data_IF_598638943712
#
_entry.id   IF_598638943712
#
_cell.length_a   1.000
_cell.length_b   1.000
_cell.length_c   1.000
_cell.angle_alpha   90.00
_cell.angle_beta   90.00
_cell.angle_gamma   90.00
#
_symmetry.space_group_name_H-M   'P 1'
#
loop_
_entity.id
_entity.type
_entity.pdbx_description
1 polymer ?
#
# COMPACT_ATOMS: atom_id res chain seq x y z
N UNK A 1 52.70 -74.74 2.73
CA UNK A 1 51.86 -73.48 3.88
C UNK A 1 52.76 -72.35 3.75
N UNK A 2 51.99 -71.37 2.86
CA UNK A 2 52.80 -70.12 2.66
C UNK A 2 51.56 -69.24 3.37
N UNK A 3 52.37 -68.35 4.47
CA UNK A 3 52.05 -67.33 5.00
C UNK A 3 51.91 -66.06 4.22
N UNK A 4 50.54 -65.62 4.43
CA UNK A 4 49.89 -64.48 3.53
C UNK A 4 49.75 -63.42 4.81
N UNK A 5 51.40 -62.24 4.99
CA UNK A 5 51.14 -61.40 5.51
C UNK A 5 50.45 -60.32 4.95
N UNK A 6 49.23 -60.14 5.80
CA UNK A 6 48.21 -58.65 5.79
C UNK A 6 49.40 -57.45 6.10
N UNK A 7 49.21 -56.81 4.96
CA UNK A 7 49.61 -55.16 5.17
C UNK A 7 48.55 -54.81 5.91
N UNK A 8 48.88 -53.66 7.22
CA UNK A 8 48.05 -52.97 7.76
C UNK A 8 47.88 -51.78 6.99
N UNK A 9 46.55 -51.21 6.75
CA UNK A 9 46.15 -49.79 6.03
C UNK A 9 47.39 -48.57 6.72
N UNK A 10 47.69 -47.92 5.47
CA UNK A 10 48.26 -47.01 5.50
C UNK A 10 47.36 -45.91 6.20
N UNK A 11 48.07 -44.94 7.65
CA UNK A 11 47.29 -44.13 8.15
C UNK A 11 47.73 -42.76 7.48
N UNK A 12 47.02 -42.36 7.34
CA UNK A 12 46.94 -40.78 6.57
C UNK A 12 47.27 -39.90 7.31
N UNK A 13 48.70 -39.11 6.78
CA UNK A 13 49.81 -38.25 7.40
C UNK A 13 48.97 -37.04 8.04
N UNK A 14 48.97 -36.67 9.58
CA UNK A 14 48.28 -35.65 10.12
C UNK A 14 48.27 -34.21 9.30
N UNK A 15 49.27 -34.08 8.43
CA UNK A 15 49.27 -32.68 7.51
C UNK A 15 48.60 -33.09 6.84
N UNK A 16 48.20 -34.21 6.49
CA UNK A 16 46.97 -34.42 4.79
C UNK A 16 45.65 -34.44 5.24
N UNK A 17 45.16 -34.77 6.56
CA UNK A 17 44.03 -34.41 7.49
C UNK A 17 43.42 -32.78 7.57
N UNK A 18 44.57 -32.48 8.46
CA UNK A 18 44.58 -30.95 8.48
C UNK A 18 44.45 -30.37 6.94
N UNK A 19 44.73 -29.97 5.49
CA UNK A 19 44.94 -30.02 4.37
C UNK A 19 43.38 -30.01 3.78
N UNK A 20 43.03 -31.08 3.80
CA UNK A 20 41.94 -31.20 3.52
C UNK A 20 40.57 -30.76 4.57
N UNK A 21 40.71 -30.31 5.59
CA UNK A 21 39.68 -30.20 6.66
C UNK A 21 39.93 -28.50 6.57
N UNK A 22 41.20 -27.85 6.38
CA UNK A 22 41.08 -26.60 5.93
C UNK A 22 40.39 -25.62 4.40
N UNK A 23 40.75 -27.22 3.16
CA UNK A 23 40.17 -26.62 2.24
C UNK A 23 38.68 -26.54 1.98
N UNK A 24 37.79 -27.60 2.71
CA UNK A 24 36.76 -27.85 2.94
C UNK A 24 36.05 -26.57 3.81
N UNK A 25 36.69 -26.20 4.97
CA UNK A 25 36.01 -25.15 5.74
C UNK A 25 36.45 -23.64 5.08
N UNK A 26 37.05 -23.74 3.95
CA UNK A 26 37.78 -22.79 2.65
C UNK A 26 36.51 -22.48 1.79
N UNK A 27 35.58 -23.91 1.22
CA UNK A 27 34.95 -23.69 0.23
C UNK A 27 33.74 -23.58 0.95
N UNK A 28 33.36 -24.32 2.37
CA UNK A 28 31.94 -23.78 3.41
C UNK A 28 31.65 -22.37 3.67
N UNK A 29 33.06 -21.79 4.06
CA UNK A 29 32.73 -20.39 4.20
C UNK A 29 32.99 -19.53 3.18
N UNK A 30 33.70 -19.97 1.75
CA UNK A 30 33.28 -18.87 0.94
C UNK A 30 32.23 -19.10 -0.03
N UNK A 31 31.70 -20.73 0.11
CA UNK A 31 30.38 -20.80 -0.57
C UNK A 31 29.07 -20.07 0.32
N UNK A 32 29.35 -19.94 1.87
CA UNK A 32 28.39 -18.93 2.86
C UNK A 32 28.58 -18.17 2.07
N UNK A 33 29.48 -17.23 2.60
CA UNK A 33 29.96 -16.02 1.98
C UNK A 33 29.36 -15.35 0.56
N UNK A 34 29.40 -16.30 -0.27
CA UNK A 34 28.87 -16.13 -1.51
C UNK A 34 27.37 -15.98 -1.66
N UNK A 35 26.86 -16.69 -0.93
CA UNK A 35 25.69 -17.27 -0.53
C UNK A 35 24.59 -15.95 0.29
N UNK A 36 25.40 -15.27 1.25
CA UNK A 36 25.54 -14.12 2.05
C UNK A 36 25.20 -13.13 1.39
N UNK A 37 26.43 -12.81 0.30
CA UNK A 37 26.76 -11.56 -0.48
C UNK A 37 25.67 -11.80 -1.62
N UNK A 38 25.07 -12.51 -1.92
CA UNK A 38 24.23 -12.27 -2.93
C UNK A 38 22.45 -12.07 -2.74
N UNK A 39 22.72 -11.81 -0.98
CA UNK A 39 21.42 -11.73 -0.28
C UNK A 39 21.26 -10.44 0.45
N UNK A 40 20.07 -9.40 -0.42
CA UNK A 40 19.72 -8.05 -0.18
C UNK A 40 20.53 -7.30 -0.80
N UNK A 41 20.28 -6.34 -1.38
CA UNK A 41 20.42 -5.44 -2.11
C UNK A 41 19.10 -4.58 -2.32
N UNK A 42 18.77 -3.59 -1.67
CA UNK A 42 17.64 -2.53 -1.85
C UNK A 42 18.30 -1.52 -2.97
N UNK A 43 17.72 -1.78 -4.21
CA UNK A 43 17.77 -0.38 -5.21
C UNK A 43 17.02 0.28 -5.22
N UNK A 44 17.28 1.39 -5.34
CA UNK A 44 16.82 2.88 -5.65
C UNK A 44 16.90 3.32 -6.27
N UNK A 45 16.12 3.63 -7.49
CA UNK A 45 16.19 4.47 -8.64
C UNK A 45 15.16 5.07 -8.76
N UNK A 46 15.35 6.42 -9.55
CA UNK A 46 14.27 7.97 -9.43
C UNK A 46 14.30 8.18 -10.66
N UNK A 47 13.08 8.51 -11.59
CA UNK A 47 12.79 8.90 -12.53
C UNK A 47 11.73 9.80 -12.45
N UNK A 48 11.58 10.96 -13.76
CA UNK A 48 10.83 12.12 -13.80
C UNK A 48 9.94 12.14 -14.87
N UNK A 49 8.47 12.68 -14.87
CA UNK A 49 7.90 12.43 -16.18
C UNK A 49 7.13 13.62 -16.27
N UNK A 50 7.22 14.27 -17.18
CA UNK A 50 6.46 15.24 -17.58
C UNK A 50 4.88 15.17 -17.74
N UNK A 51 4.00 15.49 -16.72
CA UNK A 51 2.17 14.75 -17.10
C UNK A 51 1.85 16.21 -18.24
N UNK A 52 1.43 15.88 -19.48
CA UNK A 52 0.45 16.53 -20.06
C UNK A 52 -1.03 16.26 -19.67
N UNK A 53 -1.57 17.52 -19.03
CA UNK A 53 -2.67 17.23 -19.01
C UNK A 53 -3.42 17.44 -17.26
N UNK A 54 -4.44 17.32 -16.87
CA UNK A 54 -5.06 17.83 -15.46
C UNK A 54 -5.16 16.67 -14.18
N UNK A 55 -4.88 15.09 -15.48
CA UNK A 55 -4.94 13.82 -14.53
C UNK A 55 -4.03 12.82 -14.94
N UNK A 56 -3.85 12.37 -13.85
CA UNK A 56 -3.08 11.41 -13.84
C UNK A 56 -3.58 9.89 -13.40
N UNK A 57 -3.53 8.16 -14.36
CA UNK A 57 -4.00 7.62 -13.99
C UNK A 57 -2.57 6.72 -13.37
N UNK A 58 -2.48 6.16 -11.91
CA UNK A 58 -1.65 5.19 -11.95
C UNK A 58 -2.26 3.74 -11.86
N UNK A 59 -1.36 2.72 -12.21
CA UNK A 59 -1.99 1.41 -12.15
C UNK A 59 -0.86 0.44 -11.54
N UNK A 60 -0.77 -0.01 -9.80
CA UNK A 60 0.01 -0.25 -8.89
C UNK A 60 0.20 -1.59 -9.25
N UNK A 61 -1.04 -2.26 -9.50
CA UNK A 61 -1.09 -3.60 -9.69
C UNK A 61 -0.18 -4.30 -8.23
N UNK A 62 0.61 -4.83 -7.88
CA UNK A 62 0.84 -5.53 -6.44
C UNK A 62 1.94 -4.71 -5.02
N UNK A 63 2.17 -3.57 -6.15
CA UNK A 63 3.45 -2.48 -5.76
C UNK A 63 2.30 -2.21 -4.29
N UNK A 64 3.14 -1.70 -3.41
CA UNK A 64 2.61 -0.65 -2.33
C UNK A 64 3.35 0.86 -3.17
N UNK A 65 2.15 1.54 -3.08
CA UNK A 65 2.31 3.00 -3.75
C UNK A 65 1.98 4.45 -2.29
N UNK A 66 3.09 4.78 -2.53
CA UNK A 66 2.65 6.57 -1.29
C UNK A 66 2.78 7.56 -2.24
N UNK A 67 1.41 8.47 -2.14
CA UNK A 67 1.58 9.83 -2.83
C UNK A 67 1.78 10.65 -2.36
N UNK A 68 2.51 11.73 -2.46
CA UNK A 68 2.96 13.06 -1.50
C UNK A 68 3.12 14.20 -2.95
N UNK A 69 2.25 15.30 -2.41
CA UNK A 69 2.35 16.53 -3.37
C UNK A 69 3.89 16.79 -3.44
N UNK A 70 4.24 17.49 -4.51
CA UNK A 70 5.34 17.98 -4.97
C UNK A 70 4.86 19.31 -5.44
N UNK A 71 6.00 20.55 -5.76
CA UNK A 71 5.97 21.42 -6.67
C UNK A 71 6.65 21.43 -7.59
N UNK A 72 5.88 21.84 -8.87
CA UNK A 72 6.08 22.09 -10.28
C UNK A 72 4.73 20.82 -11.03
N UNK A 73 5.63 20.72 -12.25
CA UNK A 73 4.48 19.80 -12.97
C UNK A 73 5.21 18.59 -13.58
N UNK A 74 6.22 18.66 -12.88
CA UNK A 74 6.61 16.81 -13.12
C UNK A 74 6.75 15.61 -12.39
N UNK A 75 5.95 14.30 -12.61
CA UNK A 75 5.67 13.67 -11.84
C UNK A 75 7.27 13.15 -11.12
N UNK A 76 7.81 12.73 -10.21
CA UNK A 76 8.66 12.30 -9.94
C UNK A 76 8.57 10.51 -9.15
N UNK A 77 9.40 9.82 -9.57
CA UNK A 77 8.93 8.14 -8.84
C UNK A 77 10.13 7.90 -8.17
N UNK A 78 10.03 7.70 -7.58
CA UNK A 78 11.03 7.20 -6.03
C UNK A 78 10.92 5.37 -6.13
N UNK A 79 11.42 4.71 -6.55
CA UNK A 79 11.31 3.10 -6.28
C UNK A 79 12.18 2.57 -5.09
N UNK A 80 11.55 1.79 -4.72
CA UNK A 80 12.63 1.18 -3.57
C UNK A 80 11.87 -0.66 -3.60
N UNK A 81 12.88 -0.93 -4.16
CA UNK A 81 13.33 -2.53 -4.05
C UNK A 81 13.96 -3.38 -3.40
N UNK A 82 13.51 -4.63 -3.05
CA UNK A 82 14.18 -5.34 -2.28
C UNK A 82 14.24 -7.04 -3.20
N UNK A 83 15.73 -7.18 -3.79
CA UNK A 83 16.13 -7.78 -4.51
C UNK A 83 16.38 -9.10 -3.65
N UNK A 84 15.44 -10.15 -4.25
CA UNK A 84 15.89 -11.56 -4.39
C UNK A 84 16.40 -12.10 -5.38
N UNK A 85 17.27 -13.05 -5.40
CA UNK A 85 18.46 -14.40 -6.38
C UNK A 85 17.81 -14.18 -8.09
N UNK A 86 16.42 -14.17 -7.83
CA UNK A 86 15.61 -15.14 -8.90
C UNK A 86 14.96 -14.14 -9.35
N UNK A 87 14.44 -13.06 -9.29
CA UNK A 87 13.10 -11.97 -9.41
C UNK A 87 13.58 -10.96 -10.88
N UNK A 88 12.98 -10.65 -11.38
CA UNK A 88 13.13 -9.58 -12.49
C UNK A 88 12.82 -8.28 -11.67
N UNK A 89 13.83 -7.00 -12.38
CA UNK A 89 13.50 -5.88 -11.75
C UNK A 89 12.52 -5.44 -12.06
N UNK A 90 11.83 -4.69 -11.19
CA UNK A 90 10.41 -3.86 -11.42
C UNK A 90 10.76 -2.72 -12.56
N UNK A 91 9.88 -2.83 -13.38
CA UNK A 91 9.92 -1.75 -14.54
C UNK A 91 8.39 -0.34 -14.19
N UNK A 92 8.91 0.41 -14.28
CA UNK A 92 7.62 1.47 -14.90
C UNK A 92 7.53 1.32 -16.12
N UNK A 93 5.87 2.39 -16.22
CA UNK A 93 6.30 2.20 -17.99
C UNK A 93 4.90 3.82 -17.77
N UNK A 94 5.13 4.87 -18.43
CA UNK A 94 4.78 6.49 -18.76
C UNK A 94 4.27 6.04 -20.01
N UNK A 95 3.00 6.48 -20.06
CA UNK A 95 2.38 6.27 -21.41
C UNK A 95 1.56 7.62 -21.72
N UNK A 96 2.06 8.63 -22.19
CA UNK A 96 2.67 10.68 -22.11
C UNK A 96 0.75 10.51 -23.08
N UNK A 97 0.62 9.73 -24.53
CA UNK A 97 -0.50 10.03 -24.61
C UNK A 97 -2.22 10.11 -23.75
N UNK A 98 -1.83 9.24 -22.88
CA UNK A 98 -2.74 8.50 -22.38
C UNK A 98 -2.99 9.60 -20.64
N UNK A 99 -1.99 9.85 -20.03
CA UNK A 99 -1.78 10.15 -19.05
C UNK A 99 -1.61 9.18 -17.91
N UNK A 100 -1.11 7.87 -18.56
CA UNK A 100 -1.27 7.00 -17.33
C UNK A 100 0.11 6.51 -17.01
N UNK A 101 0.20 5.46 -16.15
CA UNK A 101 1.46 5.12 -15.43
C UNK A 101 1.47 4.13 -14.77
N UNK A 102 2.11 3.03 -15.16
CA UNK A 102 1.99 1.81 -15.02
C UNK A 102 3.37 1.56 -14.06
N UNK A 103 2.75 0.78 -12.60
CA UNK A 103 3.99 0.49 -12.34
C UNK A 103 3.81 -1.07 -12.25
N UNK A 104 5.31 -1.64 -12.03
CA UNK A 104 5.08 -3.31 -12.42
C UNK A 104 6.19 -3.79 -11.04
N UNK A 105 5.39 -4.37 -10.20
CA UNK A 105 5.56 -4.71 -8.78
C UNK A 105 7.04 -5.81 -9.16
N UNK A 106 7.71 -6.15 -10.53
CA UNK A 106 8.81 -6.91 -10.79
C UNK A 106 7.96 -8.50 -11.30
N UNK A 107 9.20 -8.99 -11.28
CA UNK A 107 8.88 -10.46 -11.79
C UNK A 107 9.05 -11.44 -10.28
N UNK A 108 8.42 -11.21 -9.82
CA UNK A 108 8.35 -12.45 -8.06
C UNK A 108 8.14 -13.52 -8.86
N UNK A 109 9.20 -14.53 -9.07
CA UNK A 109 9.04 -15.31 -9.76
C UNK A 109 8.30 -16.29 -8.53
N UNK A 110 7.42 -17.72 -8.94
CA UNK A 110 7.26 -18.71 -8.58
C UNK A 110 8.10 -19.67 -7.15
N UNK A 111 9.52 -19.04 -6.78
CA UNK A 111 10.26 -19.44 -5.87
C UNK A 111 10.93 -17.85 -5.03
N UNK A 112 10.48 -17.01 -5.12
CA UNK A 112 10.70 -15.71 -4.76
C UNK A 112 9.41 -15.69 -3.63
N UNK A 113 9.89 -15.94 -2.03
CA UNK A 113 9.19 -15.62 -0.98
C UNK A 113 9.87 -14.03 -0.97
N UNK A 114 9.35 -13.49 -0.53
CA UNK A 114 9.76 -12.02 0.15
C UNK A 114 9.68 -10.77 -0.48
N UNK A 115 9.81 -10.82 -1.83
CA UNK A 115 9.58 -9.72 -2.70
C UNK A 115 8.87 -8.45 -2.16
N UNK A 116 9.22 -7.58 -1.95
CA UNK A 116 8.78 -6.22 -1.67
C UNK A 116 8.75 -5.06 -2.63
N UNK A 117 7.98 -4.46 -3.08
CA UNK A 117 7.96 -3.43 -3.59
C UNK A 117 7.30 -1.74 -3.89
N UNK A 118 7.92 -0.64 -3.25
CA UNK A 118 7.37 0.31 -3.17
C UNK A 118 7.48 1.46 -3.76
N UNK A 119 6.89 1.98 -4.51
CA UNK A 119 7.16 3.50 -5.33
C UNK A 119 6.18 4.89 -3.69
N UNK A 120 7.51 5.41 -3.87
CA UNK A 120 7.01 7.01 -3.60
C UNK A 120 6.90 7.73 -4.76
N UNK A 121 5.54 8.43 -5.09
CA UNK A 121 5.22 9.25 -6.11
C UNK A 121 5.15 10.68 -5.67
N UNK A 122 5.98 11.37 -6.25
CA UNK A 122 5.45 12.90 -5.73
C UNK A 122 5.07 13.38 -6.98
N UNK A 123 3.85 13.95 -6.93
CA UNK A 123 2.99 14.70 -7.84
C UNK A 123 2.19 15.80 -7.97
N UNK A 124 2.10 16.79 -8.83
CA UNK A 124 1.56 17.91 -8.64
C UNK A 124 0.53 18.68 -8.04
N UNK A 125 0.31 19.15 -6.92
CA UNK A 125 -1.22 19.18 -5.76
C UNK A 125 -2.22 19.25 -6.29
N UNK A 126 -2.50 19.95 -7.54
CA UNK A 126 -3.40 20.19 -8.09
C UNK A 126 -4.52 19.14 -9.26
N UNK A 127 -3.21 18.18 -9.41
CA UNK A 127 -3.58 16.75 -10.30
C UNK A 127 -4.74 15.85 -9.85
N UNK A 128 -5.69 15.67 -10.90
CA UNK A 128 -6.40 14.75 -10.46
C UNK A 128 -6.00 13.19 -10.85
N UNK A 129 -5.77 12.76 -9.31
CA UNK A 129 -5.48 11.66 -9.37
C UNK A 129 -6.41 10.04 -9.13
N UNK A 130 -6.13 9.24 -9.82
CA UNK A 130 -7.15 7.91 -10.51
C UNK A 130 -5.87 7.03 -10.24
N UNK A 131 -6.22 6.22 -9.06
CA UNK A 131 -5.18 5.26 -8.54
C UNK A 131 -5.92 3.54 -8.52
N UNK A 132 -5.11 2.98 -9.58
CA UNK A 132 -5.76 1.19 -9.51
C UNK A 132 -5.03 0.27 -8.83
N UNK A 133 -5.11 -0.61 -7.82
CA UNK A 133 -3.76 -1.27 -7.31
C UNK A 133 -5.04 -2.48 -7.27
N UNK A 134 -4.24 -3.72 -7.32
CA UNK A 134 -4.61 -5.41 -6.90
C UNK A 134 -4.63 -5.62 -5.76
N UNK A 135 -3.25 -5.44 -5.29
CA UNK A 135 -3.22 -6.13 -3.78
C UNK A 135 -2.02 -5.38 -2.59
N UNK A 136 -1.30 -4.38 -3.60
CA UNK A 136 -0.47 -3.12 -3.01
C UNK A 136 -1.17 -2.27 -2.08
N UNK A 137 -1.13 -1.92 -0.81
CA UNK A 137 -1.32 -0.75 -0.07
C UNK A 137 -1.15 1.09 -0.54
N UNK A 138 -2.69 1.38 -1.00
CA UNK A 138 -1.92 3.02 -1.22
C UNK A 138 -2.01 3.93 -0.07
N UNK A 139 -1.48 4.69 -0.29
CA UNK A 139 -1.17 6.13 1.07
C UNK A 139 -1.28 7.33 0.17
N UNK A 140 -2.33 8.12 0.34
CA UNK A 140 -2.52 9.64 0.06
C UNK A 140 -1.78 10.44 1.19
N UNK A 141 -1.07 11.41 0.61
CA UNK A 141 -1.27 12.41 2.01
C UNK A 141 -0.74 13.71 1.05
N UNK A 142 -2.02 14.72 2.06
CA UNK A 142 -1.50 16.18 1.80
C UNK A 142 -2.21 17.22 -0.15
N UNK A 143 -2.95 16.25 -0.63
CA UNK A 143 -3.60 16.81 -1.50
C UNK A 143 -4.72 16.89 -1.85
N UNK A 144 -4.96 18.34 -2.59
CA UNK A 144 -5.95 19.18 -2.66
C UNK A 144 -6.98 19.29 -3.91
N UNK A 145 -6.59 18.50 -4.37
CA UNK A 145 -7.04 17.74 -6.52
C UNK A 145 -8.27 17.04 -6.37
N UNK A 146 -7.85 16.50 -5.17
CA UNK A 146 -9.00 15.07 -5.38
C UNK A 146 -8.29 13.73 -5.99
N UNK A 147 -8.86 12.83 -5.24
CA UNK A 147 -8.59 11.18 -5.87
C UNK A 147 -9.62 10.23 -6.16
N UNK A 148 -9.44 9.58 -6.66
CA UNK A 148 -9.92 8.28 -6.59
C UNK A 148 -9.33 6.82 -6.52
N UNK A 149 -9.57 6.06 -5.36
CA UNK A 149 -8.29 5.10 -5.50
C UNK A 149 -9.49 4.05 -5.69
N UNK A 150 -8.99 2.75 -6.32
CA UNK A 150 -9.36 1.35 -5.83
C UNK A 150 -8.28 0.56 -6.04
N UNK A 151 -9.02 -0.53 -5.03
CA UNK A 151 -7.76 -1.69 -4.25
C UNK A 151 -8.60 -2.63 -4.82
N UNK A 152 -7.83 -3.89 -4.47
CA UNK A 152 -9.10 -5.52 -4.78
C UNK A 152 -8.64 -6.17 -3.01
N UNK A 153 -7.55 -5.88 -2.77
CA UNK A 153 -7.04 -6.48 -1.42
C UNK A 153 -5.95 -5.53 -0.66
N UNK A 154 -5.37 -4.38 -0.92
CA UNK A 154 -4.69 -3.26 -0.43
C UNK A 154 -5.29 -2.50 0.39
N UNK A 155 -4.82 -1.77 1.80
CA UNK A 155 -5.37 -1.39 2.39
C UNK A 155 -5.62 0.57 1.25
N UNK A 156 -6.22 1.09 2.09
CA UNK A 156 -6.16 2.84 1.48
C UNK A 156 -5.90 3.40 2.60
N UNK A 157 -4.91 4.60 2.49
CA UNK A 157 -4.84 5.45 3.88
C UNK A 157 -4.92 6.60 3.40
N UNK A 158 -5.63 7.63 3.48
CA UNK A 158 -5.64 8.80 2.92
C UNK A 158 -5.20 10.24 4.40
N UNK A 159 -3.91 10.96 4.06
CA UNK A 159 -3.92 11.85 4.80
C UNK A 159 -4.14 13.58 4.59
N UNK A 160 -4.41 14.29 5.48
CA UNK A 160 -4.56 15.24 4.83
C UNK A 160 -5.02 15.68 3.61
N UNK A 161 -6.14 15.33 3.49
CA UNK A 161 -6.64 14.91 1.81
C UNK A 161 -7.99 16.25 1.66
N UNK A 162 -7.58 17.04 0.76
CA UNK A 162 -8.72 18.15 0.20
C UNK A 162 -9.53 17.20 -1.20
N UNK A 163 -10.50 18.13 -1.54
CA UNK A 163 -11.25 17.58 -2.81
C UNK A 163 -12.33 16.67 -2.42
N UNK A 164 -12.90 16.15 -3.81
CA UNK A 164 -13.43 15.19 -4.24
C UNK A 164 -12.76 13.79 -3.95
N UNK A 165 -13.25 12.82 -3.00
CA UNK A 165 -12.50 11.86 -2.57
C UNK A 165 -13.05 10.84 -2.88
N UNK A 166 -13.14 9.84 -3.57
CA UNK A 166 -13.53 8.45 -3.75
C UNK A 166 -12.38 6.99 -3.71
N UNK A 167 -12.54 5.94 -2.37
CA UNK A 167 -12.21 5.33 -1.84
C UNK A 167 -12.75 3.78 -1.97
N UNK A 168 -12.00 2.67 -3.24
CA UNK A 168 -13.08 1.78 -2.99
C UNK A 168 -11.61 0.74 -2.95
N UNK A 169 -12.45 -0.48 -1.70
CA UNK A 169 -11.61 -1.10 -1.38
C UNK A 169 -12.37 -3.26 -1.21
N UNK A 170 -12.03 -3.73 -1.82
CA UNK A 170 -13.02 -5.10 -1.79
C UNK A 170 -12.97 -5.89 -0.17
N UNK A 171 -11.55 -5.86 -0.29
CA UNK A 171 -10.83 -6.55 0.99
C UNK A 171 -10.15 -6.05 2.08
N UNK A 172 -9.53 -4.82 1.33
CA UNK A 172 -8.80 -4.18 2.78
C UNK A 172 -9.73 -2.95 3.50
N UNK A 173 -8.96 -2.28 4.56
CA UNK A 173 -9.42 -1.06 5.39
C UNK A 173 -9.52 0.14 4.44
N UNK A 174 -10.04 1.09 4.79
CA UNK A 174 -10.04 2.13 4.23
C UNK A 174 -10.09 2.99 5.32
N UNK A 175 -8.25 3.69 5.62
CA UNK A 175 -8.42 4.87 6.27
C UNK A 175 -8.62 6.24 5.98
N UNK A 176 -8.85 7.26 6.63
CA UNK A 176 -8.74 8.35 6.17
C UNK A 176 -8.61 9.75 7.36
N UNK A 177 -7.74 10.40 7.85
CA UNK A 177 -7.59 11.62 8.32
C UNK A 177 -7.20 12.63 8.01
N UNK A 178 -7.81 13.82 8.73
CA UNK A 178 -7.27 14.91 8.67
C UNK A 178 -7.80 15.76 7.67
N UNK A 179 -8.76 15.00 6.84
CA UNK A 179 -9.75 15.38 6.03
C UNK A 179 -10.51 16.47 6.11
N UNK A 180 -9.50 17.55 4.82
CA UNK A 180 -10.75 18.86 4.24
C UNK A 180 -11.57 18.49 3.08
N UNK A 181 -11.74 17.58 2.49
CA UNK A 181 -12.37 16.77 1.28
C UNK A 181 -14.18 17.59 1.68
N UNK A 182 -14.54 18.26 0.86
CA UNK A 182 -16.02 18.38 1.20
C UNK A 182 -16.88 17.36 0.49
N UNK A 183 -16.72 16.28 -0.20
CA UNK A 183 -17.58 15.06 -0.31
C UNK A 183 -16.37 14.10 -0.44
N UNK A 184 -17.17 12.90 0.34
CA UNK A 184 -16.56 11.68 0.38
C UNK A 184 -17.25 10.68 -0.02
N UNK A 185 -16.76 9.77 -0.40
CA UNK A 185 -17.36 8.14 -1.19
C UNK A 185 -16.75 7.82 -0.74
N UNK A 186 -16.84 6.33 0.05
CA UNK A 186 -16.05 5.08 0.46
C UNK A 186 -17.48 3.97 0.34
N UNK A 187 -16.14 3.02 -0.32
CA UNK A 187 -16.88 1.73 -0.72
C UNK A 187 -16.26 0.54 -0.06
N UNK A 188 -16.48 -0.48 1.02
CA UNK A 188 -15.60 -1.48 1.24
C UNK A 188 -16.59 -2.71 1.24
N UNK A 189 -16.16 -4.14 0.79
CA UNK A 189 -16.93 -5.35 0.85
C UNK A 189 -16.59 -6.01 2.43
N UNK A 190 -15.00 -6.00 2.49
CA UNK A 190 -14.74 -6.94 3.68
C UNK A 190 -14.16 -6.33 4.95
N UNK A 191 -13.79 -5.35 4.46
CA UNK A 191 -12.56 -4.04 5.01
C UNK A 191 -13.81 -2.97 6.29
N UNK A 192 -13.11 -2.08 7.04
CA UNK A 192 -13.61 -1.05 7.92
C UNK A 192 -13.65 0.18 7.23
N UNK A 193 -14.38 1.14 7.12
CA UNK A 193 -13.78 2.05 6.47
C UNK A 193 -14.05 3.29 8.13
N UNK A 194 -13.30 4.03 8.40
CA UNK A 194 -12.56 4.81 9.25
C UNK A 194 -12.50 6.22 8.82
N UNK A 195 -12.97 7.47 8.85
CA UNK A 195 -13.21 9.01 8.15
C UNK A 195 -13.11 9.51 9.27
N UNK A 196 -11.74 10.45 9.19
CA UNK A 196 -11.87 11.88 10.37
C UNK A 196 -11.76 12.80 9.89
N UNK A 197 -12.78 13.72 9.63
CA UNK A 197 -12.70 15.33 9.11
C UNK A 197 -12.45 16.77 10.39
N UNK A 198 -11.38 17.26 9.94
CA UNK A 198 -10.51 18.50 10.54
C UNK A 198 -11.44 19.55 10.06
N UNK A 199 -12.21 19.47 8.67
CA UNK A 199 -13.46 20.65 8.08
C UNK A 199 -14.61 19.53 8.16
N UNK A 200 -15.82 20.53 8.17
CA UNK A 200 -17.27 20.06 8.38
C UNK A 200 -17.64 19.48 6.67
N UNK A 201 -18.07 18.93 6.56
CA UNK A 201 -18.25 17.80 5.08
C UNK A 201 -19.62 18.47 4.74
N UNK A 202 -19.48 18.86 2.91
CA UNK A 202 -20.75 19.04 2.64
C UNK A 202 -21.58 17.25 2.44
N UNK A 203 -21.19 16.53 1.94
CA UNK A 203 -21.38 15.22 1.45
C UNK A 203 -20.47 13.78 1.91
N UNK A 204 -21.04 12.87 2.86
CA UNK A 204 -19.99 11.98 3.48
C UNK A 204 -21.19 10.55 3.23
N UNK A 205 -20.57 9.80 2.03
CA UNK A 205 -21.63 8.17 1.58
C UNK A 205 -20.34 7.00 2.21
N UNK A 206 -20.52 6.69 3.11
CA UNK A 206 -19.75 5.09 3.48
C UNK A 206 -20.46 4.42 3.99
N UNK A 207 -19.86 3.26 2.51
CA UNK A 207 -20.57 1.75 2.88
C UNK A 207 -19.51 1.11 3.34
N UNK A 208 -19.99 -0.28 4.13
CA UNK A 208 -19.20 -1.71 4.14
C UNK A 208 -19.99 -3.15 4.20
N UNK A 209 -19.80 -4.04 3.44
CA UNK A 209 -20.92 -4.95 3.54
C UNK A 209 -20.45 -5.89 5.17
N UNK A 210 -18.81 -6.31 5.63
CA UNK A 210 -18.90 -6.71 6.97
C UNK A 210 -17.65 -5.96 7.39
N UNK A 211 -17.40 -4.90 7.89
CA UNK A 211 -16.80 -4.26 8.81
C UNK A 211 -17.36 -2.82 9.05
N UNK A 212 -17.24 -2.33 10.07
CA UNK A 212 -17.36 -1.36 11.03
C UNK A 212 -16.93 0.31 10.12
N UNK A 213 -18.11 0.90 9.91
CA UNK A 213 -17.79 2.51 9.73
C UNK A 213 -18.15 3.29 10.94
N UNK A 214 -17.08 3.86 10.89
CA UNK A 214 -16.74 5.26 11.73
C UNK A 214 -16.51 6.35 11.11
N UNK A 215 -17.52 7.54 11.27
CA UNK A 215 -17.21 8.56 11.08
C UNK A 215 -17.03 9.77 11.56
N UNK A 216 -15.85 10.68 11.97
CA UNK A 216 -15.76 11.91 12.87
C UNK A 216 -15.58 13.25 12.40
N UNK A 217 -16.56 13.97 12.75
CA UNK A 217 -16.86 15.55 12.12
C UNK A 217 -16.00 16.47 12.93
N UNK A 218 -15.63 17.55 12.41
CA UNK A 218 -15.59 18.43 13.61
C UNK A 218 -16.50 19.14 14.51
N UNK A 219 -16.31 19.10 16.08
CA UNK A 219 -16.92 19.72 16.85
C UNK A 219 -17.49 21.31 16.57
N UNK A 220 -19.24 21.18 16.68
CA UNK A 220 -19.98 22.72 16.03
C UNK A 220 -21.10 22.42 16.12
N UNK A 221 -21.59 23.58 15.33
CA UNK A 221 -23.07 23.66 15.27
C UNK A 221 -23.64 23.63 14.06
N UNK A 222 -22.77 23.03 13.36
CA UNK A 222 -23.24 21.93 12.18
C UNK A 222 -24.16 20.84 11.96
N UNK A 223 -25.26 20.89 11.41
CA UNK A 223 -26.27 20.01 11.54
C UNK A 223 -26.26 19.45 9.85
N UNK A 224 -26.12 17.96 10.16
CA UNK A 224 -26.49 17.02 9.05
C UNK A 224 -27.91 16.06 8.87
N UNK A 225 -28.30 15.92 7.78
CA UNK A 225 -29.05 14.63 7.37
C UNK A 225 -28.77 13.53 7.25
N UNK A 226 -28.67 12.79 8.37
CA UNK A 226 -27.90 11.74 9.13
C UNK A 226 -28.62 10.15 8.49
N UNK A 227 -28.19 9.15 7.76
CA UNK A 227 -28.99 8.07 7.07
C UNK A 227 -28.22 7.02 7.66
N UNK A 228 -28.38 6.27 8.99
CA UNK A 228 -27.29 5.30 9.19
C UNK A 228 -28.39 3.90 8.67
N UNK A 229 -27.33 2.50 9.21
CA UNK A 229 -28.05 1.50 8.51
C UNK A 229 -27.02 0.63 8.74
N UNK A 230 -27.77 -0.64 9.19
CA UNK A 230 -26.98 -1.91 9.31
C UNK A 230 -27.91 -2.89 9.67
N UNK A 231 -27.32 -4.21 9.61
CA UNK A 231 -28.32 -5.01 9.69
C UNK A 231 -27.93 -6.12 10.98
N UNK A 232 -26.59 -6.66 11.28
CA UNK A 232 -26.31 -6.99 12.35
C UNK A 232 -24.96 -5.83 12.92
N UNK A 233 -25.26 -5.71 14.17
CA UNK A 233 -24.35 -4.71 14.63
C UNK A 233 -25.48 -3.17 15.28
N UNK A 234 -24.56 -2.23 15.84
CA UNK A 234 -24.50 -1.13 16.66
C UNK A 234 -25.28 0.03 15.80
N UNK A 235 -25.70 1.18 15.99
CA UNK A 235 -26.09 1.90 15.02
C UNK A 235 -26.00 3.45 16.55
N UNK A 236 -24.95 4.55 15.82
CA UNK A 236 -24.81 5.02 17.10
C UNK A 236 -24.46 6.35 16.18
N UNK A 237 -25.33 7.68 16.38
CA UNK A 237 -25.01 9.00 15.26
C UNK A 237 -25.07 10.20 17.03
N UNK A 238 -24.01 11.02 16.97
CA UNK A 238 -23.84 11.79 18.26
C UNK A 238 -23.63 13.06 17.80
N UNK A 239 -24.08 13.36 17.02
CA UNK A 239 -23.97 14.62 16.42
C UNK A 239 -25.35 15.54 16.22
N UNK A 240 -25.46 16.81 15.69
CA UNK A 240 -26.46 17.61 15.47
C UNK A 240 -27.07 17.04 13.97
N UNK A 241 -28.04 16.84 14.38
CA UNK A 241 -28.83 15.93 13.33
C UNK A 241 -30.44 16.50 13.06
N UNK A 242 -30.71 17.28 11.89
CA UNK A 242 -31.91 18.04 10.98
C UNK A 242 -32.11 17.09 9.61
N UNK A 243 -33.35 16.55 9.15
CA UNK A 243 -34.06 16.21 8.08
C UNK A 243 -34.01 17.38 7.13
N UNK A 244 -33.69 18.25 7.27
CA UNK A 244 -33.91 19.77 6.18
C UNK A 244 -32.53 19.95 6.38
N UNK A 245 -31.54 19.32 6.56
CA UNK A 245 -30.07 20.31 6.44
C UNK A 245 -29.46 19.33 4.96
N UNK A 246 -28.61 20.97 4.21
CA UNK A 246 -28.20 20.45 3.34
C UNK A 246 -27.12 19.47 3.18
N UNK A 247 -26.50 19.21 4.14
CA UNK A 247 -25.05 18.35 4.45
C UNK A 247 -25.47 17.33 4.92
N UNK A 248 -25.52 16.27 4.27
CA UNK A 248 -25.21 14.63 4.02
C UNK A 248 -24.29 13.85 5.12
N UNK A 249 -24.63 13.02 5.66
CA UNK A 249 -24.10 11.42 6.28
C UNK A 249 -25.08 10.63 6.02
N UNK A 250 -24.19 9.61 5.20
CA UNK A 250 -24.59 8.62 4.83
C UNK A 250 -24.05 7.32 5.21
N UNK A 251 -24.39 6.03 5.94
CA UNK A 251 -23.06 5.43 7.18
C UNK A 251 -24.15 4.25 6.48
N UNK A 252 -23.64 3.08 6.10
CA UNK A 252 -23.80 1.97 6.52
C UNK A 252 -23.29 0.80 6.01
N UNK A 253 -23.92 -0.54 6.70
CA UNK A 253 -22.72 -2.22 6.41
C UNK A 253 -24.23 -2.83 6.52
N UNK A 254 -24.02 -4.21 6.73
CA UNK A 254 -24.57 -5.56 7.15
C UNK A 254 -24.41 -6.07 7.73
N UNK A 255 -22.48 -6.25 8.15
CA UNK A 255 -22.34 -6.82 8.99
C UNK A 255 -20.90 -6.10 10.11
N UNK A 256 -21.57 -5.41 11.40
CA UNK A 256 -20.75 -4.28 11.92
C UNK A 256 -21.60 -3.49 12.43
N UNK A 257 -20.68 -2.28 13.20
CA UNK A 257 -21.54 -1.00 13.65
C UNK A 257 -20.91 -0.06 13.07
N UNK A 258 -22.05 1.12 13.29
CA UNK A 258 -22.04 2.14 12.41
C UNK A 258 -22.41 3.53 13.30
N UNK A 259 -20.91 4.49 13.34
CA UNK A 259 -20.62 4.96 14.65
C UNK A 259 -20.68 6.38 13.71
N UNK A 260 -21.09 7.44 13.70
CA UNK A 260 -21.13 9.15 13.86
C UNK A 260 -20.83 10.04 14.76
N UNK A 261 -19.84 10.41 15.03
CA UNK A 261 -19.52 11.35 16.22
C UNK A 261 -18.64 12.31 16.39
N UNK A 262 -18.50 13.42 17.02
CA UNK A 262 -17.52 14.59 17.06
C UNK A 262 -16.25 14.39 17.17
N UNK A 263 -15.04 14.67 16.36
CA UNK A 263 -13.72 14.52 16.70
C UNK A 263 -13.67 15.35 18.21
N UNK A 264 -13.00 14.54 19.38
CA UNK A 264 -12.54 15.59 20.26
C UNK A 264 -10.87 15.97 20.28
#
# INVERSE_FOLDING_TARGET
MSDVQGRPPSSMSTNRRYGIAISVALILGGAYWALTGLTEGTKNSQESYTVQGDSLLVKGGAAEVEVRPGDGTEVKIDRQFERNVFGSDPKEKYHEDEGKLELNSGGCGFLSFGCKTSYVLTVPRDLKLTIESSSGNVTLSGFAGGAEVKTSSGDIEAHDVGGPLQLESSSGDVEADGLTATSVTTHSSSGSASLDFSVAPQSVEAKSSSGDVSIRIPSGDTAYKVDTKTSSGDESANVKIDPNATRTIQAKTSSGDVTIEYNH
#
